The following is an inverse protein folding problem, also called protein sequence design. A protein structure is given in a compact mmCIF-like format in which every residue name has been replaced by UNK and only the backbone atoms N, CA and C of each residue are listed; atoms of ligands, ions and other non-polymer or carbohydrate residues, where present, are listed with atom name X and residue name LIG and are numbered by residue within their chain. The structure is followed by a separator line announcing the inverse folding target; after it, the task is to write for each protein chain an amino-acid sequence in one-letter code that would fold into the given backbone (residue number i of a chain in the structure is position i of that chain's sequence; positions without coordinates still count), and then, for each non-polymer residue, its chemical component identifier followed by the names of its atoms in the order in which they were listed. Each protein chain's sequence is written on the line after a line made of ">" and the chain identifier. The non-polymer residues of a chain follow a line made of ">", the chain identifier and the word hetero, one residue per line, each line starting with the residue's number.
data_IF_868769402643
#
_entry.id   IF_868769402643
#
_cell.length_a   1.000
_cell.length_b   1.000
_cell.length_c   1.000
_cell.angle_alpha   90.00
_cell.angle_beta   90.00
_cell.angle_gamma   90.00
#
_symmetry.space_group_name_H-M   'P 1'
#
loop_
_entity.id
_entity.type
_entity.pdbx_description
1 polymer ?
#
# COMPACT_ATOMS: atom_id res chain seq x y z
N UNK A 1 -31.66 -7.71 -17.13
CA UNK A 1 -30.79 -8.11 -15.91
C UNK A 1 -29.38 -8.10 -16.16
N UNK A 2 -28.83 -8.35 -17.16
CA UNK A 2 -27.41 -7.50 -17.72
C UNK A 2 -27.04 -6.54 -17.36
N UNK A 3 -27.94 -4.81 -17.71
CA UNK A 3 -27.74 -3.53 -17.37
C UNK A 3 -27.75 -3.39 -16.32
N UNK A 4 -28.42 -3.92 -15.35
CA UNK A 4 -28.41 -4.04 -13.74
C UNK A 4 -27.04 -4.14 -13.05
N UNK A 5 -26.44 -5.10 -13.58
CA UNK A 5 -25.10 -5.97 -12.93
C UNK A 5 -24.05 -4.84 -13.58
N UNK A 6 -23.83 -4.74 -14.80
CA UNK A 6 -22.85 -3.43 -15.27
C UNK A 6 -23.08 -2.17 -14.30
N UNK A 7 -24.34 -1.97 -14.28
CA UNK A 7 -24.69 -0.40 -13.47
C UNK A 7 -23.71 -0.73 -11.87
N UNK A 8 -24.08 -1.65 -11.30
CA UNK A 8 -23.73 -1.67 -10.06
C UNK A 8 -22.25 -2.44 -9.96
N UNK A 9 -21.70 -3.09 -10.92
CA UNK A 9 -20.39 -3.10 -10.94
C UNK A 9 -18.99 -1.94 -10.82
N UNK A 10 -20.30 -0.89 -12.11
CA UNK A 10 -19.40 0.47 -12.25
C UNK A 10 -19.37 1.15 -11.16
N UNK A 11 -20.47 1.23 -10.42
CA UNK A 11 -20.47 2.23 -9.16
C UNK A 11 -19.41 1.87 -8.60
N UNK A 12 -19.40 0.14 -8.34
CA UNK A 12 -18.71 -0.41 -6.92
C UNK A 12 -17.03 -0.27 -7.38
N UNK A 13 -16.75 -0.12 -8.78
CA UNK A 13 -15.39 0.38 -9.06
C UNK A 13 -14.96 1.34 -8.94
N UNK A 14 -16.13 2.20 -8.94
CA UNK A 14 -15.89 3.72 -8.61
C UNK A 14 -15.55 3.82 -7.41
N UNK A 15 -16.53 3.03 -6.46
CA UNK A 15 -16.62 3.56 -5.01
C UNK A 15 -15.40 2.92 -4.48
N UNK A 16 -14.95 1.60 -5.09
CA UNK A 16 -13.82 0.93 -4.45
C UNK A 16 -12.41 1.94 -5.10
N UNK A 17 -12.26 2.67 -6.14
CA UNK A 17 -11.01 3.52 -6.79
C UNK A 17 -11.55 4.81 -5.69
N UNK A 18 -12.05 5.53 -5.40
CA UNK A 18 -12.47 6.23 -4.59
C UNK A 18 -11.80 6.52 -2.85
N UNK A 19 -12.29 5.17 -2.61
CA UNK A 19 -11.55 5.01 -1.05
C UNK A 19 -10.29 4.33 -1.42
N UNK A 20 -9.42 4.10 -2.05
CA UNK A 20 -8.92 3.96 -2.32
C UNK A 20 -7.75 4.98 -2.66
N UNK A 21 -8.25 6.14 -2.99
CA UNK A 21 -7.42 7.70 -3.58
C UNK A 21 -7.68 8.28 -1.68
N UNK A 22 -8.87 7.77 -1.21
CA UNK A 22 -9.01 8.60 0.19
C UNK A 22 -8.14 7.98 1.10
N UNK A 23 -8.14 6.91 0.87
CA UNK A 23 -6.75 6.53 1.32
C UNK A 23 -5.19 6.53 1.87
N UNK A 24 -4.76 6.67 0.37
CA UNK A 24 -3.64 7.52 -0.08
C UNK A 24 -3.59 8.98 0.55
N UNK A 25 -4.63 9.71 0.60
CA UNK A 25 -4.58 11.19 1.00
C UNK A 25 -4.56 11.18 2.59
N UNK A 26 -5.10 10.42 2.98
CA UNK A 26 -5.04 10.15 4.50
C UNK A 26 -3.95 10.00 4.80
N UNK A 27 -3.28 8.73 4.14
CA UNK A 27 -1.65 8.50 5.03
C UNK A 27 -1.00 9.50 4.70
N UNK A 28 -1.18 10.12 3.49
CA UNK A 28 -0.05 11.44 2.77
C UNK A 28 -0.16 12.43 3.66
N UNK A 29 -1.54 12.96 4.26
CA UNK A 29 -1.60 14.24 5.18
C UNK A 29 -0.86 14.00 6.35
N UNK A 30 -1.39 12.34 7.09
CA UNK A 30 -0.60 12.05 8.59
C UNK A 30 0.70 12.31 8.36
N UNK A 31 1.40 12.08 7.40
CA UNK A 31 2.58 11.61 7.35
C UNK A 31 3.48 13.05 7.08
N UNK A 32 2.89 13.95 6.65
CA UNK A 32 3.24 15.09 6.81
C UNK A 32 3.30 16.42 7.64
N UNK A 33 2.07 15.85 8.67
CA UNK A 33 1.82 16.53 10.05
C UNK A 33 2.70 15.91 10.93
N UNK A 34 3.06 14.54 10.77
CA UNK A 34 3.93 14.08 11.90
C UNK A 34 5.66 14.63 11.19
N UNK A 35 5.95 14.67 10.16
CA UNK A 35 7.05 15.36 10.12
C UNK A 35 7.37 16.33 10.29
N UNK A 36 6.37 17.48 10.09
CA UNK A 36 6.63 18.57 10.34
C UNK A 36 6.07 19.25 11.67
N UNK A 37 5.40 18.69 12.88
CA UNK A 37 5.63 18.64 14.13
C UNK A 37 6.84 18.14 14.60
N UNK A 38 7.23 17.20 14.41
CA UNK A 38 8.71 16.56 15.27
C UNK A 38 9.94 17.14 14.49
N UNK A 39 9.80 17.45 12.84
CA UNK A 39 11.02 17.91 12.70
C UNK A 39 11.19 19.13 13.05
N UNK A 40 10.30 20.23 13.77
CA UNK A 40 10.60 21.32 14.55
C UNK A 40 11.42 20.76 15.67
N UNK A 41 11.37 19.73 16.24
CA UNK A 41 12.03 19.36 17.45
C UNK A 41 13.32 18.38 17.56
N UNK A 42 13.83 18.78 16.13
CA UNK A 42 14.99 18.68 15.94
C UNK A 42 15.37 16.48 16.25
N UNK A 43 14.41 15.91 16.40
CA UNK A 43 14.34 14.10 16.61
C UNK A 43 14.10 13.60 15.28
N UNK A 44 15.30 13.43 14.48
CA UNK A 44 15.06 13.08 13.13
C UNK A 44 15.09 10.86 13.11
N UNK A 45 15.84 11.02 13.95
CA UNK A 45 16.41 9.28 13.26
C UNK A 45 15.77 8.45 13.81
N UNK A 46 14.82 8.59 14.61
CA UNK A 46 13.72 7.06 14.95
C UNK A 46 12.49 7.34 14.15
N UNK A 47 12.26 8.83 12.99
CA UNK A 47 11.27 8.92 12.67
C UNK A 47 10.69 8.70 11.28
N UNK A 48 12.12 8.75 10.63
CA UNK A 48 11.65 8.49 8.86
C UNK A 48 11.69 6.65 8.99
N UNK A 49 11.86 5.57 9.97
CA UNK A 49 11.64 4.19 9.34
C UNK A 49 10.02 4.26 10.17
N UNK A 50 9.50 4.66 11.04
CA UNK A 50 7.98 4.66 11.12
C UNK A 50 6.91 5.29 10.46
N UNK A 51 7.44 6.56 9.65
CA UNK A 51 6.72 7.10 8.86
C UNK A 51 6.67 6.34 7.31
N UNK A 52 7.71 5.81 7.19
CA UNK A 52 7.91 5.06 5.94
C UNK A 52 7.01 3.61 6.26
N UNK A 53 7.17 3.21 7.24
CA UNK A 53 6.74 1.88 7.31
C UNK A 53 4.93 2.14 7.10
N UNK A 54 4.29 3.25 8.16
CA UNK A 54 2.92 3.67 8.38
C UNK A 54 2.50 4.02 6.44
N UNK A 55 3.36 4.55 6.11
CA UNK A 55 2.68 5.23 4.75
C UNK A 55 2.88 3.73 3.88
N UNK A 56 3.76 2.52 4.04
CA UNK A 56 4.32 1.74 3.34
C UNK A 56 2.80 0.98 3.49
N UNK A 57 2.13 0.41 4.22
CA UNK A 57 0.92 -0.16 5.06
C UNK A 57 0.14 0.23 4.09
N UNK A 58 -0.29 1.82 4.48
CA UNK A 58 -1.71 2.41 3.58
C UNK A 58 -1.38 2.11 2.33
N UNK A 59 -0.10 2.29 1.71
CA UNK A 59 -0.32 2.27 -0.31
C UNK A 59 -0.99 1.26 -0.15
N UNK A 60 0.26 -0.09 0.41
CA UNK A 60 -0.13 -1.62 0.32
C UNK A 60 -1.79 -1.47 0.41
N UNK A 61 -2.57 -1.00 1.26
CA UNK A 61 -4.23 -1.20 1.23
C UNK A 61 -4.48 -0.24 0.23
N UNK A 62 -4.47 0.46 -0.08
CA UNK A 62 -4.68 1.08 -1.78
C UNK A 62 -4.74 0.89 -2.18
N UNK A 63 -3.72 -0.20 -2.73
CA UNK A 63 -3.54 -1.16 -4.00
C UNK A 63 -4.26 -2.32 -4.23
N UNK A 64 -4.80 -2.57 -2.28
CA UNK A 64 -5.85 -3.51 -2.61
C UNK A 64 -7.15 -3.58 -2.88
N UNK A 65 -7.25 -2.12 -2.80
CA UNK A 65 -8.85 -1.46 -3.13
C UNK A 65 -8.73 -0.96 -4.51
N UNK A 66 -7.57 -0.52 -5.40
CA UNK A 66 -7.56 -0.89 -6.50
C UNK A 66 -7.69 -1.92 -7.28
N UNK A 67 -6.98 -3.17 -6.54
CA UNK A 67 -7.16 -4.38 -7.42
C UNK A 67 -8.14 -4.80 -7.42
N UNK A 68 -8.95 -4.76 -6.42
CA UNK A 68 -10.55 -5.11 -6.35
C UNK A 68 -11.29 -4.39 -7.16
N UNK A 69 -11.09 -3.08 -7.35
CA UNK A 69 -11.66 -2.04 -8.36
C UNK A 69 -11.39 -2.88 -9.83
N UNK A 70 -10.33 -3.14 -10.15
CA UNK A 70 -9.89 -3.39 -11.28
C UNK A 70 -10.63 -4.92 -11.59
N UNK A 71 -10.81 -5.85 -10.83
CA UNK A 71 -11.37 -7.23 -10.73
C UNK A 71 -12.58 -7.40 -11.07
N UNK A 72 -13.32 -6.43 -10.40
CA UNK A 72 -14.81 -5.96 -10.73
C UNK A 72 -15.09 -5.32 -12.40
N UNK A 73 -14.15 -4.38 -12.66
CA UNK A 73 -14.16 -3.81 -14.23
C UNK A 73 -13.98 -4.71 -14.93
N UNK A 74 -12.81 -5.89 -14.94
CA UNK A 74 -12.24 -6.65 -15.85
C UNK A 74 -13.59 -7.89 -15.98
N UNK A 75 -14.41 -8.04 -14.91
CA UNK A 75 -15.02 -9.29 -15.25
C UNK A 75 -16.63 -8.77 -15.71
N UNK A 76 -16.90 -7.26 -15.66
CA UNK A 76 -17.68 -7.37 -16.66
C UNK A 76 -17.53 -6.87 -18.15
N UNK A 77 -16.40 -6.53 -18.62
CA UNK A 77 -16.11 -5.80 -19.56
C UNK A 77 -14.33 -6.69 -19.88
N UNK A 78 -14.24 -8.24 -20.22
CA UNK A 78 -12.84 -8.38 -20.35
C UNK A 78 -12.32 -8.32 -21.35
N UNK A 79 -11.55 -7.15 -21.36
CA UNK A 79 -10.37 -6.86 -22.70
C UNK A 79 -8.57 -7.06 -22.26
N UNK A 80 -8.02 -7.41 -23.29
CA UNK A 80 -6.85 -7.38 -23.19
C UNK A 80 -6.04 -6.22 -22.65
N UNK A 81 -6.61 -5.38 -22.70
CA UNK A 81 -6.00 -4.35 -22.04
C UNK A 81 -6.14 -3.93 -20.30
N UNK A 82 -7.48 -4.69 -20.06
CA UNK A 82 -7.94 -4.47 -18.40
C UNK A 82 -7.07 -5.61 -18.16
N UNK A 83 -6.64 -6.45 -18.43
CA UNK A 83 -5.64 -7.80 -18.01
C UNK A 83 -4.35 -7.33 -18.33
N UNK A 84 -3.97 -6.68 -18.91
CA UNK A 84 -2.65 -6.02 -18.89
C UNK A 84 -2.41 -5.11 -17.99
N UNK A 85 -3.48 -4.29 -17.37
CA UNK A 85 -3.22 -3.32 -16.48
C UNK A 85 -3.04 -4.31 -15.00
N UNK A 86 -4.70 -4.97 -14.96
CA UNK A 86 -4.69 -5.62 -13.61
C UNK A 86 -3.49 -6.37 -13.08
N UNK A 87 -2.52 -7.27 -14.49
CA UNK A 87 -0.82 -7.87 -14.09
C UNK A 87 0.00 -7.31 -13.84
N UNK A 88 -0.35 -5.95 -14.80
CA UNK A 88 1.32 -4.90 -14.11
C UNK A 88 0.80 -4.60 -12.27
N UNK A 89 -0.18 -4.09 -11.89
CA UNK A 89 -0.69 -3.95 -10.86
C UNK A 89 -0.50 -4.88 -10.10
N UNK A 90 -0.79 -6.00 -10.21
CA UNK A 90 -0.75 -7.18 -9.72
C UNK A 90 1.12 -7.09 -9.40
N UNK A 91 1.55 -6.87 -10.26
CA UNK A 91 3.05 -7.43 -10.56
C UNK A 91 3.61 -6.24 -9.75
N UNK A 92 4.02 -5.14 -10.01
CA UNK A 92 4.47 -4.10 -9.22
C UNK A 92 4.06 -4.38 -7.42
N UNK A 93 3.04 -4.58 -7.21
CA UNK A 93 2.35 -4.80 -5.74
C UNK A 93 2.88 -6.03 -5.38
N UNK A 94 3.01 -7.29 -5.71
CA UNK A 94 4.10 -8.00 -5.59
C UNK A 94 5.54 -8.21 -4.84
N UNK A 95 6.12 -7.29 -6.16
CA UNK A 95 7.23 -6.48 -6.18
C UNK A 95 7.89 -5.64 -4.61
N UNK A 96 6.84 -4.92 -4.71
CA UNK A 96 6.88 -3.72 -3.28
C UNK A 96 6.72 -4.47 -1.82
N UNK A 97 5.95 -5.32 -1.76
CA UNK A 97 5.12 -6.14 -0.95
C UNK A 97 6.89 -7.20 -0.58
N UNK A 98 7.45 -7.55 -1.27
CA UNK A 98 8.47 -9.01 -1.24
C UNK A 98 9.78 -7.28 -1.09
N UNK A 99 9.86 -6.80 -1.19
CA UNK A 99 11.11 -5.69 -1.32
C UNK A 99 10.62 -5.60 0.75
N UNK A 100 9.38 -4.75 0.71
CA UNK A 100 9.52 -4.42 2.18
C UNK A 100 9.41 -5.25 3.16
N UNK A 101 8.96 -6.47 2.83
CA UNK A 101 9.00 -8.24 4.14
C UNK A 101 10.75 -8.25 4.04
N UNK A 102 11.52 -8.22 3.06
CA UNK A 102 13.18 -8.20 3.06
C UNK A 102 13.42 -7.08 3.90
N UNK A 103 13.40 -6.09 3.74
CA UNK A 103 13.63 -4.66 4.64
C UNK A 103 13.33 -4.97 6.02
N UNK A 104 12.16 -5.09 6.38
CA UNK A 104 11.55 -5.58 7.71
C UNK A 104 12.93 -6.81 8.05
N UNK A 105 12.65 -8.43 7.60
CA UNK A 105 13.80 -9.12 7.99
C UNK A 105 15.13 -8.63 8.54
N UNK A 106 15.74 -7.71 7.52
CA UNK A 106 17.00 -7.54 7.78
C UNK A 106 16.96 -6.64 8.87
N UNK A 107 15.98 -5.56 9.48
CA UNK A 107 16.22 -4.61 10.68
C UNK A 107 16.11 -5.95 11.76
N UNK A 108 15.10 -6.78 11.50
CA UNK A 108 14.79 -7.47 12.53
C UNK A 108 15.86 -8.52 13.00
N UNK A 109 16.73 -9.45 11.71
CA UNK A 109 18.51 -9.63 12.13
C UNK A 109 19.40 -8.65 12.85
N UNK A 110 19.61 -7.79 12.49
CA UNK A 110 20.44 -6.86 12.97
C UNK A 110 20.26 -6.44 14.53
N UNK A 111 18.76 -6.37 14.52
CA UNK A 111 18.29 -6.03 16.41
C UNK A 111 18.49 -7.27 17.39
N UNK A 112 18.63 -8.36 16.49
CA UNK A 112 18.74 -9.78 17.37
C UNK A 112 20.12 -10.35 17.66
N UNK A 113 21.01 -9.75 16.87
CA UNK A 113 22.44 -10.31 16.95
C UNK A 113 23.33 -9.07 17.76
N UNK A 114 22.29 -7.59 17.68
CA UNK A 114 22.34 -6.54 19.20
C UNK A 114 22.38 -7.46 20.28
N UNK A 115 21.35 -8.19 20.28
CA UNK A 115 20.62 -9.08 21.50
C UNK A 115 21.71 -10.02 22.51
N UNK A 116 22.15 -10.91 21.46
CA UNK A 116 23.01 -12.07 22.17
C UNK A 116 24.63 -11.81 22.41
N UNK A 117 24.75 -11.51 24.03
CA UNK A 117 26.30 -11.19 24.36
C UNK A 117 26.47 -12.61 23.88
N UNK A 118 28.18 -12.39 23.64
CA UNK A 118 29.06 -13.48 23.03
C UNK A 118 28.34 -14.76 24.15
N UNK A 119 28.50 -15.67 23.91
CA UNK A 119 28.55 -16.79 24.47
C UNK A 119 30.11 -17.17 25.27
N UNK A 120 30.48 -17.03 25.84
CA UNK A 120 31.55 -17.45 27.09
C UNK A 120 31.86 -18.59 27.19
#
# INVERSE_FOLDING_TARGET
>A
MESLLQEIALLLESVLEFIAILTIIVAVVTALQKIFRRGLQGKWQPLHQTIRLELGLSLALSLEFLLAADIVGTAISPSWNAIAKLAAITGIRTFLNFFLQREVRELQEMTRSAHDPPAE
#
